data_IF_637131798528
#
_entry.id   IF_637131798528
#
_cell.length_a   1.000
_cell.length_b   1.000
_cell.length_c   1.000
_cell.angle_alpha   90.00
_cell.angle_beta   90.00
_cell.angle_gamma   90.00
#
_symmetry.space_group_name_H-M   'P 1'
#
loop_
_entity.id
_entity.type
_entity.pdbx_description
1 polymer ?
#
# COMPACT_ATOMS: atom_id res chain seq x y z
N UNK A 1 -50.73 -13.76 75.83
CA UNK A 1 -49.82 -14.51 74.66
C UNK A 1 -49.94 -13.56 73.41
N UNK A 2 -48.83 -12.91 72.72
CA UNK A 2 -48.75 -12.24 72.07
C UNK A 2 -47.85 -12.94 70.67
N UNK A 3 -48.65 -12.68 69.36
CA UNK A 3 -47.75 -13.52 68.19
C UNK A 3 -47.48 -12.28 67.21
N UNK A 4 -46.27 -11.89 67.14
CA UNK A 4 -45.84 -10.71 66.24
C UNK A 4 -45.51 -11.49 65.07
N UNK A 5 -46.37 -11.20 64.08
CA UNK A 5 -45.83 -11.88 62.95
C UNK A 5 -44.87 -10.68 62.17
N UNK A 6 -43.73 -11.12 61.78
CA UNK A 6 -42.84 -10.21 60.80
C UNK A 6 -42.71 -10.25 60.02
N UNK A 7 -43.34 -9.33 59.05
CA UNK A 7 -43.11 -8.87 57.80
C UNK A 7 -41.75 -8.66 56.96
N UNK A 8 -41.55 -9.59 56.41
CA UNK A 8 -40.81 -9.21 55.49
C UNK A 8 -40.80 -8.63 54.06
N UNK A 9 -40.23 -7.35 53.98
CA UNK A 9 -40.47 -6.25 52.58
C UNK A 9 -40.50 -6.98 51.63
N UNK A 10 -41.26 -7.89 50.40
CA UNK A 10 -40.74 -8.42 48.91
C UNK A 10 -40.53 -7.44 48.31
N UNK A 11 -39.30 -6.88 47.85
CA UNK A 11 -38.57 -5.79 46.79
C UNK A 11 -38.91 -6.61 45.61
N UNK A 12 -40.45 -6.28 44.91
CA UNK A 12 -40.84 -6.37 43.30
C UNK A 12 -39.90 -5.37 42.47
N UNK A 13 -38.36 -6.24 42.36
CA UNK A 13 -37.53 -5.68 41.01
C UNK A 13 -38.68 -5.99 39.88
N UNK A 14 -39.13 -4.74 39.04
CA UNK A 14 -40.02 -4.90 37.81
C UNK A 14 -39.50 -5.25 37.00
N UNK A 15 -39.89 -5.96 35.94
CA UNK A 15 -39.29 -7.14 35.07
C UNK A 15 -38.96 -6.45 34.05
N UNK A 16 -39.11 -5.10 33.48
CA UNK A 16 -38.76 -4.37 33.02
C UNK A 16 -37.06 -3.44 33.48
N UNK A 17 -36.95 -3.37 35.11
CA UNK A 17 -35.68 -3.16 35.75
C UNK A 17 -34.77 -4.25 35.55
N UNK A 18 -34.73 -5.71 35.58
CA UNK A 18 -34.43 -6.62 34.99
C UNK A 18 -33.96 -6.45 33.16
N UNK A 19 -34.70 -6.49 32.33
CA UNK A 19 -34.55 -6.61 31.07
C UNK A 19 -33.73 -4.84 31.22
N UNK A 20 -33.82 -4.27 31.93
CA UNK A 20 -32.65 -2.80 31.25
C UNK A 20 -31.48 -3.10 31.74
N UNK A 21 -31.11 -4.13 33.01
CA UNK A 21 -29.89 -4.76 33.54
C UNK A 21 -29.37 -5.74 32.47
N UNK A 22 -29.93 -5.97 32.07
CA UNK A 22 -29.44 -7.64 30.77
C UNK A 22 -29.21 -6.32 29.68
N UNK A 23 -29.50 -5.83 29.53
CA UNK A 23 -29.63 -4.48 27.97
C UNK A 23 -28.31 -4.26 28.50
N UNK A 24 -27.91 -3.64 29.62
CA UNK A 24 -26.75 -2.64 29.83
C UNK A 24 -25.44 -3.64 30.08
N UNK A 25 -25.73 -4.83 30.67
CA UNK A 25 -24.79 -5.67 30.78
C UNK A 25 -24.11 -6.20 29.01
N UNK A 26 -24.95 -6.54 28.14
CA UNK A 26 -24.87 -6.95 26.78
C UNK A 26 -23.99 -5.82 26.21
N UNK A 27 -24.60 -4.19 26.24
CA UNK A 27 -24.01 -3.47 25.82
C UNK A 27 -22.84 -3.08 26.38
N UNK A 28 -22.39 -3.23 27.51
CA UNK A 28 -21.44 -3.07 28.38
C UNK A 28 -20.27 -4.65 27.97
N UNK A 29 -20.33 -5.63 27.45
CA UNK A 29 -19.75 -6.55 27.27
C UNK A 29 -19.33 -6.60 25.31
N UNK A 30 -20.51 -6.20 24.64
CA UNK A 30 -20.38 -5.57 23.44
C UNK A 30 -19.06 -4.21 23.68
N UNK A 31 -18.87 -3.29 23.94
CA UNK A 31 -18.36 -2.19 23.65
C UNK A 31 -16.58 -2.95 24.49
N UNK A 32 -16.85 -3.61 25.57
CA UNK A 32 -15.50 -4.58 25.98
C UNK A 32 -14.36 -5.28 24.89
N UNK A 33 -15.71 -6.00 24.56
CA UNK A 33 -15.30 -6.98 23.20
C UNK A 33 -14.63 -6.11 22.51
N UNK A 34 -15.19 -5.16 21.65
CA UNK A 34 -14.82 -4.10 20.66
C UNK A 34 -13.55 -3.34 21.15
N UNK A 35 -13.07 -2.92 22.24
CA UNK A 35 -12.11 -2.24 22.66
C UNK A 35 -10.79 -2.75 23.00
N UNK A 36 -11.54 -4.41 22.98
CA UNK A 36 -10.61 -5.48 23.35
C UNK A 36 -9.66 -5.78 22.10
N UNK A 37 -10.69 -5.99 21.25
CA UNK A 37 -10.07 -6.67 19.70
C UNK A 37 -9.03 -5.93 18.65
N UNK A 38 -8.08 -6.76 18.57
CA UNK A 38 -6.66 -6.55 18.39
C UNK A 38 -6.62 -7.68 17.20
N UNK A 39 -6.54 -6.77 15.76
CA UNK A 39 -5.86 -7.62 14.72
C UNK A 39 -4.74 -8.12 14.62
N UNK A 40 -4.39 -9.57 14.60
CA UNK A 40 -3.27 -10.01 14.65
C UNK A 40 -2.97 -9.48 12.82
N UNK A 41 -1.71 -9.92 12.99
CA UNK A 41 -1.15 -9.69 11.57
C UNK A 41 -0.69 -11.92 11.19
N UNK A 42 -1.06 -12.15 9.88
CA UNK A 42 -0.79 -13.28 10.04
C UNK A 42 0.21 -13.93 9.32
N UNK A 43 1.68 -12.79 9.27
CA UNK A 43 2.89 -13.05 9.70
C UNK A 43 3.38 -12.73 10.77
N UNK A 44 4.86 -12.71 10.87
CA UNK A 44 5.70 -11.93 11.35
C UNK A 44 5.81 -10.64 10.76
N UNK A 45 6.13 -9.73 11.86
CA UNK A 45 6.76 -7.94 11.66
C UNK A 45 8.45 -8.55 10.71
N UNK A 46 8.19 -7.44 9.64
CA UNK A 46 9.48 -7.37 8.92
C UNK A 46 9.66 -6.53 8.29
N UNK A 47 11.11 -5.61 8.14
CA UNK A 47 11.13 -4.30 6.98
C UNK A 47 10.87 -5.48 6.16
N UNK A 48 10.38 -4.70 4.96
CA UNK A 48 9.62 -4.83 3.89
C UNK A 48 9.90 -3.77 2.64
N UNK A 49 9.88 -3.64 1.13
CA UNK A 49 10.48 -2.92 0.45
C UNK A 49 9.23 -3.34 -0.81
N UNK A 50 8.51 -2.24 -1.57
CA UNK A 50 8.09 -2.46 -2.87
C UNK A 50 9.51 -2.92 -3.93
N UNK A 51 9.27 -3.51 -4.77
CA UNK A 51 10.16 -4.08 -5.83
C UNK A 51 9.05 -3.32 -7.14
N UNK A 52 8.76 -1.93 -7.46
CA UNK A 52 8.10 -1.78 -8.45
C UNK A 52 8.22 -0.95 -10.09
N UNK A 53 9.71 -1.83 -10.17
CA UNK A 53 10.38 -2.16 -11.81
C UNK A 53 9.88 -2.74 -12.45
N UNK A 54 9.75 -2.93 -13.79
CA UNK A 54 9.25 -3.45 -15.13
C UNK A 54 10.06 -4.63 -15.53
N UNK A 55 11.44 -4.46 -14.32
CA UNK A 55 12.55 -5.28 -14.78
C UNK A 55 13.35 -5.44 -13.41
N UNK A 56 13.22 -7.06 -13.09
CA UNK A 56 14.05 -7.87 -12.45
C UNK A 56 15.36 -7.45 -12.61
N UNK A 57 16.13 -6.68 -12.20
CA UNK A 57 17.79 -6.60 -12.38
C UNK A 57 17.98 -5.59 -11.28
N UNK A 58 17.95 -6.40 -9.80
CA UNK A 58 18.66 -5.31 -9.05
C UNK A 58 20.07 -5.17 -8.85
N UNK A 59 20.27 -3.76 -8.95
CA UNK A 59 21.92 -3.72 -8.89
C UNK A 59 22.54 -3.47 -7.65
N UNK A 60 23.86 -3.57 -7.52
CA UNK A 60 24.48 -3.69 -6.01
C UNK A 60 24.10 -3.24 -5.20
N UNK A 61 23.81 -1.85 -5.51
CA UNK A 61 23.12 -0.75 -4.15
C UNK A 61 21.83 -1.22 -3.38
N UNK A 62 21.19 -2.04 -4.49
CA UNK A 62 19.89 -2.26 -4.04
C UNK A 62 20.06 -3.46 -3.13
N UNK A 63 21.31 -4.49 -3.99
CA UNK A 63 21.55 -5.76 -2.91
C UNK A 63 21.36 -5.52 -1.49
N UNK A 64 22.62 -4.61 -1.75
CA UNK A 64 23.44 -3.64 -0.55
C UNK A 64 22.42 -3.56 0.80
N UNK A 65 21.16 -2.55 -0.14
CA UNK A 65 20.19 -1.67 0.57
C UNK A 65 19.34 -3.28 1.43
N UNK A 66 18.98 -4.20 0.76
CA UNK A 66 18.40 -5.29 1.47
C UNK A 66 19.22 -6.06 2.62
N UNK A 67 20.34 -6.42 2.49
CA UNK A 67 21.21 -7.06 3.18
C UNK A 67 21.35 -6.01 4.71
N UNK A 68 21.92 -5.00 4.45
CA UNK A 68 21.81 -3.68 5.39
C UNK A 68 20.81 -3.12 6.89
N UNK A 69 19.63 -3.18 5.79
CA UNK A 69 18.35 -2.68 6.12
C UNK A 69 17.66 -3.92 6.65
N UNK A 70 18.38 -5.45 6.05
CA UNK A 70 17.69 -6.49 6.56
C UNK A 70 16.08 -7.03 6.33
N UNK A 71 15.99 -6.17 5.25
CA UNK A 71 14.69 -6.40 5.03
C UNK A 71 15.06 -8.03 4.39
N UNK A 72 13.26 -8.52 4.67
CA UNK A 72 12.69 -10.10 4.89
C UNK A 72 11.85 -10.13 4.11
N UNK A 73 11.28 -9.03 3.70
CA UNK A 73 10.12 -9.13 3.03
C UNK A 73 10.02 -8.37 1.54
N UNK A 74 9.75 -8.80 -0.12
CA UNK A 74 9.44 -7.68 -0.87
C UNK A 74 7.69 -8.15 -2.02
N UNK A 75 7.58 -6.84 -1.59
CA UNK A 75 6.10 -6.93 -2.39
C UNK A 75 6.69 -6.72 -3.44
N UNK A 76 6.83 -7.44 -5.06
CA UNK A 76 6.80 -8.04 -6.17
C UNK A 76 5.79 -7.52 -7.02
N UNK A 77 5.83 -6.51 -7.77
CA UNK A 77 4.86 -5.77 -9.07
C UNK A 77 5.08 -7.08 -10.58
N UNK A 78 4.17 -8.02 -10.17
CA UNK A 78 4.21 -8.95 -11.11
C UNK A 78 3.93 -8.59 -12.77
N UNK A 79 2.23 -7.74 -12.90
CA UNK A 79 1.88 -7.05 -14.14
C UNK A 79 1.05 -6.29 -13.45
N UNK A 80 0.42 -4.98 -14.11
CA UNK A 80 -0.90 -4.45 -14.39
C UNK A 80 -1.73 -5.05 -14.72
N UNK A 81 -2.89 -4.69 -14.33
CA UNK A 81 -4.68 -5.10 -15.32
C UNK A 81 -4.88 -3.73 -15.66
N UNK A 82 -5.12 -3.97 -16.92
CA UNK A 82 -5.52 -2.32 -17.47
C UNK A 82 -7.05 -3.14 -18.49
N UNK A 83 -7.51 -1.82 -18.92
CA UNK A 83 -9.24 -1.92 -19.36
C UNK A 83 -8.66 -1.67 -20.95
N UNK A 84 -8.70 -2.56 -22.02
CA UNK A 84 -8.85 -2.54 -23.42
C UNK A 84 -9.86 -1.74 -24.17
N UNK A 85 -10.55 -0.90 -23.98
CA UNK A 85 -11.64 0.18 -24.45
C UNK A 85 -11.86 -0.11 -25.73
N UNK A 86 -11.04 -0.88 -26.81
CA UNK A 86 -10.80 -0.70 -28.26
C UNK A 86 -11.56 -2.57 -28.50
N UNK A 87 -11.49 -3.32 -27.70
CA UNK A 87 -11.58 -4.80 -27.99
C UNK A 87 -13.03 -5.06 -27.89
N UNK A 88 -13.33 -6.17 -28.58
CA UNK A 88 -14.16 -5.96 -29.59
C UNK A 88 -15.33 -7.28 -28.53
N UNK A 89 -14.23 -8.35 -28.21
CA UNK A 89 -15.11 -9.67 -27.22
C UNK A 89 -14.48 -9.34 -26.10
N UNK A 90 -15.86 -9.62 -24.97
CA UNK A 90 -15.88 -9.06 -23.39
C UNK A 90 -14.86 -9.65 -23.11
N UNK A 91 -13.75 -10.95 -23.33
CA UNK A 91 -13.01 -11.59 -22.62
C UNK A 91 -11.34 -10.52 -23.18
N UNK A 92 -11.55 -9.67 -23.93
CA UNK A 92 -10.37 -9.02 -24.56
C UNK A 92 -10.57 -7.40 -23.91
N UNK A 93 -11.46 -7.18 -23.23
CA UNK A 93 -11.50 -5.91 -22.53
C UNK A 93 -10.36 -5.97 -21.59
N UNK A 94 -10.20 -7.12 -20.78
CA UNK A 94 -9.28 -6.68 -19.66
C UNK A 94 -7.97 -7.77 -20.19
N UNK A 95 -6.73 -6.66 -19.77
CA UNK A 95 -5.52 -7.32 -20.24
C UNK A 95 -4.35 -7.10 -19.16
N UNK A 96 -3.39 -8.08 -19.35
CA UNK A 96 -2.13 -7.35 -18.74
C UNK A 96 -1.33 -6.75 -19.22
N UNK A 97 -0.44 -5.54 -18.49
CA UNK A 97 -0.15 -4.99 -18.79
C UNK A 97 1.55 -4.58 -17.88
N UNK A 98 2.63 -4.23 -18.13
CA UNK A 98 3.66 -3.94 -17.87
C UNK A 98 4.39 -4.99 -16.99
N UNK A 99 3.99 -6.35 -17.75
CA UNK A 99 5.01 -7.92 -17.12
C UNK A 99 5.95 -7.57 -16.70
N UNK A 100 6.31 -7.57 -15.20
CA UNK A 100 7.81 -7.95 -15.22
C UNK A 100 9.05 -8.65 -15.44
N UNK A 101 9.46 -8.38 -16.46
CA UNK A 101 11.08 -9.11 -16.87
C UNK A 101 12.02 -9.54 -16.01
N UNK A 102 12.71 -10.72 -16.22
CA UNK A 102 13.75 -11.37 -15.51
C UNK A 102 14.70 -11.72 -16.20
N UNK A 103 15.29 -10.61 -16.93
CA UNK A 103 16.76 -11.27 -17.65
C UNK A 103 17.78 -11.75 -17.56
N UNK A 104 18.08 -11.40 -16.09
CA UNK A 104 19.24 -12.55 -15.53
C UNK A 104 18.71 -13.57 -14.77
N UNK A 105 17.84 -14.12 -14.78
CA UNK A 105 17.36 -15.48 -14.42
C UNK A 105 17.09 -16.39 -15.61
N UNK A 106 18.26 -17.35 -15.30
CA UNK A 106 18.24 -18.54 -16.18
C UNK A 106 17.58 -19.58 -15.98
N UNK A 107 18.23 -19.84 -14.25
CA UNK A 107 18.05 -21.03 -13.71
C UNK A 107 17.43 -20.12 -12.15
N UNK A 108 17.92 -21.71 -11.03
CA UNK A 108 17.65 -21.27 -9.96
C UNK A 108 19.23 -20.59 -9.23
N UNK A 109 20.25 -20.60 -9.94
CA UNK A 109 22.09 -20.46 -10.15
C UNK A 109 21.67 -18.98 -9.29
N UNK A 110 20.45 -17.85 -10.03
CA UNK A 110 20.94 -16.65 -9.80
C UNK A 110 20.06 -16.48 -8.29
N UNK A 111 19.39 -17.25 -7.62
CA UNK A 111 19.00 -17.04 -6.04
C UNK A 111 19.97 -17.94 -5.33
N UNK A 112 20.63 -18.48 -5.80
CA UNK A 112 22.07 -19.50 -4.89
C UNK A 112 23.02 -18.58 -4.94
N UNK A 113 23.15 -17.39 -5.85
CA UNK A 113 24.68 -16.58 -6.08
C UNK A 113 23.88 -15.22 -4.72
N UNK A 114 22.89 -14.77 -5.32
CA UNK A 114 22.22 -13.71 -4.12
C UNK A 114 21.69 -13.78 -2.99
N UNK A 115 21.94 -14.63 -1.99
CA UNK A 115 21.35 -15.26 -0.96
C UNK A 115 20.58 -14.38 0.00
N UNK A 116 21.22 -12.75 -0.02
CA UNK A 116 20.33 -11.75 0.46
C UNK A 116 18.48 -11.26 0.05
N UNK A 117 18.75 -11.50 -1.54
CA UNK A 117 17.56 -11.86 -2.09
C UNK A 117 17.06 -13.09 -1.83
N UNK A 118 17.63 -14.28 -1.90
CA UNK A 118 17.36 -15.83 -1.62
C UNK A 118 16.46 -16.14 -0.32
N UNK A 119 16.96 -15.13 0.93
CA UNK A 119 16.16 -15.18 2.31
C UNK A 119 15.09 -14.18 2.54
N UNK A 120 14.86 -13.59 1.32
CA UNK A 120 13.59 -12.49 1.80
C UNK A 120 12.67 -13.43 0.82
N UNK A 121 11.41 -13.49 2.07
CA UNK A 121 9.94 -13.72 1.71
C UNK A 121 9.24 -12.98 0.75
N UNK A 122 8.57 -13.23 -0.80
CA UNK A 122 8.25 -12.55 -1.91
C UNK A 122 6.31 -12.73 -1.80
N UNK A 123 5.85 -11.32 -2.00
CA UNK A 123 4.73 -11.37 -2.53
C UNK A 123 4.53 -10.51 -3.65
N UNK A 124 4.09 -11.67 -4.85
CA UNK A 124 3.83 -10.99 -5.93
C UNK A 124 2.60 -10.00 -5.79
N UNK A 125 2.59 -8.95 -6.58
CA UNK A 125 1.69 -7.52 -6.34
C UNK A 125 1.29 -7.66 -7.28
N UNK A 126 -0.52 -7.51 -8.06
CA UNK A 126 -0.65 -6.93 -8.91
C UNK A 126 -1.85 -6.09 -8.82
N UNK A 127 -0.84 -5.01 -9.76
CA UNK A 127 -2.26 -3.83 -9.70
C UNK A 127 -2.92 -3.66 -10.59
N UNK A 128 -4.67 -3.43 -10.40
CA UNK A 128 -5.03 -3.69 -11.26
C UNK A 128 -6.09 -1.82 -11.30
N UNK A 129 -6.53 -1.60 -12.51
CA UNK A 129 -6.84 -0.18 -12.56
C UNK A 129 -8.41 0.18 -12.37
N UNK A 130 -9.14 0.42 -11.72
CA UNK A 130 -10.60 0.72 -11.67
C UNK A 130 -11.69 0.52 -12.64
N UNK A 131 -10.78 0.77 -13.91
CA UNK A 131 -11.68 0.60 -15.60
C UNK A 131 -11.59 -1.00 -15.37
N UNK A 132 -10.12 -1.96 -15.26
CA UNK A 132 -9.83 -2.96 -15.57
C UNK A 132 -11.31 -3.90 -14.65
N UNK A 133 -11.38 -3.50 -13.10
CA UNK A 133 -12.13 -3.91 -11.66
C UNK A 133 -13.44 -3.89 -12.91
N UNK A 134 -14.02 -2.58 -13.38
CA UNK A 134 -15.22 -2.59 -13.92
C UNK A 134 -15.97 -3.44 -15.00
N UNK A 135 -14.82 -3.33 -15.76
CA UNK A 135 -15.19 -4.47 -17.06
C UNK A 135 -14.99 -6.22 -16.53
N UNK A 136 -14.34 -6.32 -15.03
CA UNK A 136 -14.55 -7.70 -14.62
C UNK A 136 -15.77 -8.54 -13.84
N UNK A 137 -17.02 -7.39 -14.12
CA UNK A 137 -18.10 -7.50 -13.47
C UNK A 137 -18.63 -8.31 -13.93
N UNK A 138 -19.59 -9.66 -13.54
CA UNK A 138 -20.11 -10.84 -13.67
C UNK A 138 -19.32 -12.20 -14.34
N UNK A 139 -18.18 -11.57 -14.37
CA UNK A 139 -16.90 -12.53 -14.60
C UNK A 139 -15.75 -12.66 -13.24
N UNK A 140 -15.93 -12.21 -12.21
CA UNK A 140 -15.17 -11.99 -10.93
C UNK A 140 -14.80 -13.69 -11.20
N UNK A 141 -14.78 -14.51 -10.89
CA UNK A 141 -14.66 -15.94 -10.51
C UNK A 141 -13.40 -16.33 -11.56
N UNK A 142 -13.67 -16.01 -12.75
CA UNK A 142 -13.21 -16.36 -13.92
C UNK A 142 -11.95 -15.66 -14.24
N UNK A 143 -11.87 -14.78 -13.58
CA UNK A 143 -10.31 -13.55 -13.82
C UNK A 143 -9.82 -13.56 -12.42
N UNK A 144 -10.01 -13.97 -11.36
CA UNK A 144 -9.09 -14.60 -10.15
C UNK A 144 -8.83 -15.67 -10.82
N UNK A 145 -9.36 -16.85 -11.35
CA UNK A 145 -8.36 -18.21 -11.79
C UNK A 145 -7.23 -17.35 -12.75
N UNK A 146 -7.28 -16.50 -13.72
CA UNK A 146 -6.13 -16.03 -14.85
C UNK A 146 -5.29 -15.84 -13.66
N UNK A 147 -5.76 -14.39 -13.03
CA UNK A 147 -4.73 -13.85 -11.97
C UNK A 147 -3.95 -14.67 -11.28
N UNK A 148 -4.03 -15.95 -10.42
CA UNK A 148 -3.51 -16.80 -9.95
C UNK A 148 -2.84 -17.57 -10.60
N UNK A 149 -3.33 -18.12 -11.52
CA UNK A 149 -2.28 -18.90 -12.44
C UNK A 149 -1.49 -18.29 -13.22
N UNK A 150 -1.46 -16.97 -13.35
CA UNK A 150 -0.48 -16.33 -14.37
C UNK A 150 0.32 -16.14 -13.43
N UNK A 151 -0.33 -15.48 -12.02
CA UNK A 151 1.37 -15.47 -10.63
C UNK A 151 2.12 -16.55 -10.24
N UNK A 152 1.46 -17.92 -10.73
CA UNK A 152 1.83 -18.97 -10.33
C UNK A 152 3.04 -19.66 -11.22
N UNK A 153 2.28 -19.24 -12.63
CA UNK A 153 2.95 -19.46 -13.77
C UNK A 153 4.41 -19.02 -13.66
N UNK A 154 4.47 -17.40 -13.13
CA UNK A 154 5.82 -16.61 -13.25
C UNK A 154 6.06 -16.69 -12.30
N UNK A 155 6.02 -17.12 -10.99
CA UNK A 155 6.85 -17.72 -9.94
C UNK A 155 7.70 -18.70 -10.41
N UNK A 156 6.50 -19.86 -10.75
CA UNK A 156 7.64 -20.94 -10.86
C UNK A 156 8.66 -21.09 -11.77
N UNK A 157 8.30 -20.12 -13.30
CA UNK A 157 9.08 -20.30 -14.24
C UNK A 157 10.59 -19.38 -13.95
N UNK A 158 10.21 -18.16 -12.96
CA UNK A 158 11.90 -17.63 -12.49
C UNK A 158 12.28 -17.80 -11.15
N UNK A 159 11.42 -19.52 -10.83
CA UNK A 159 12.06 -19.70 -9.59
C UNK A 159 11.90 -19.10 -8.28
N UNK A 160 11.14 -17.97 -8.19
CA UNK A 160 11.09 -17.16 -7.32
C UNK A 160 11.12 -17.99 -6.13
N UNK A 161 11.96 -17.70 -4.69
CA UNK A 161 11.71 -18.59 -3.42
C UNK A 161 10.48 -17.83 -2.75
N UNK A 162 10.69 -18.96 -1.35
CA UNK A 162 9.86 -17.96 0.19
C UNK A 162 8.36 -17.34 -0.45
N UNK A 163 7.65 -17.58 -1.68
CA UNK A 163 6.43 -17.29 -1.88
C UNK A 163 5.82 -17.44 -0.26
N UNK A 164 5.28 -15.81 -0.17
CA UNK A 164 4.14 -16.04 0.89
C UNK A 164 2.50 -15.97 0.87
N UNK A 165 2.57 -15.13 -0.26
CA UNK A 165 0.86 -15.17 -0.68
C UNK A 165 0.87 -14.22 -2.04
N UNK A 166 -0.05 -13.55 -2.31
CA UNK A 166 -0.55 -12.45 -3.15
C UNK A 166 -0.85 -11.29 -2.61
N UNK A 167 -0.74 -9.81 -3.61
CA UNK A 167 -1.23 -8.73 -2.82
C UNK A 167 -1.95 -8.13 -4.27
N UNK A 168 -2.94 -7.57 -3.88
CA UNK A 168 -3.99 -7.00 -5.01
C UNK A 168 -3.90 -5.24 -4.84
N UNK A 169 -3.64 -5.06 -5.25
CA UNK A 169 -3.39 -3.04 -5.75
C UNK A 169 -4.51 -2.45 -6.21
N UNK A 170 -5.37 -1.99 -6.25
CA UNK A 170 -6.22 -1.69 -6.41
C UNK A 170 -7.11 0.03 -5.36
N UNK A 171 -7.10 1.39 -6.62
CA UNK A 171 -7.78 2.37 -6.04
C UNK A 171 -9.34 2.28 -6.05
N UNK A 172 -9.91 0.98 -5.60
CA UNK A 172 -11.11 1.18 -5.65
C UNK A 172 -12.23 1.97 -4.92
N UNK A 173 -13.37 1.82 -5.42
CA UNK A 173 -14.06 3.06 -4.76
C UNK A 173 -15.17 2.58 -4.27
N UNK A 174 -16.35 3.07 -3.59
CA UNK A 174 -17.42 2.96 -3.60
C UNK A 174 -18.49 2.56 -4.50
N UNK A 175 -18.30 2.79 -5.81
CA UNK A 175 -19.02 2.46 -6.89
C UNK A 175 -18.42 0.59 -7.59
N UNK A 176 -17.47 0.53 -6.85
CA UNK A 176 -16.33 -0.59 -7.76
C UNK A 176 -15.98 -1.53 -6.47
N UNK A 177 -16.73 -1.28 -5.22
CA UNK A 177 -16.47 -2.12 -3.71
C UNK A 177 -16.75 -3.39 -3.49
N UNK A 178 -17.92 -3.57 -4.48
CA UNK A 178 -18.43 -4.83 -4.50
C UNK A 178 -17.83 -5.93 -5.28
N UNK A 179 -17.77 -5.22 -6.83
CA UNK A 179 -16.88 -6.27 -7.71
C UNK A 179 -15.27 -6.28 -6.70
N UNK A 180 -15.02 -5.11 -6.24
CA UNK A 180 -13.53 -5.68 -5.70
C UNK A 180 -13.63 -6.43 -4.71
N UNK A 181 -14.43 -6.57 -3.87
CA UNK A 181 -14.60 -7.64 -2.58
C UNK A 181 -14.70 -9.18 -3.14
N UNK A 182 -15.79 -9.12 -3.96
CA UNK A 182 -15.97 -10.58 -4.91
C UNK A 182 -14.90 -10.86 -5.52
N UNK A 183 -14.33 -10.44 -5.81
CA UNK A 183 -12.70 -10.73 -6.54
C UNK A 183 -11.89 -11.05 -5.42
N UNK A 184 -11.20 -10.56 -4.46
CA UNK A 184 -10.71 -11.04 -3.25
C UNK A 184 -11.31 -12.26 -2.79
N UNK A 185 -12.61 -12.61 -2.30
CA UNK A 185 -12.86 -13.29 -1.93
C UNK A 185 -12.21 -14.46 -2.72
N UNK A 186 -12.95 -14.68 -4.48
CA UNK A 186 -12.45 -15.15 -5.82
C UNK A 186 -11.32 -15.92 -5.51
N UNK A 187 -10.48 -14.59 -5.25
CA UNK A 187 -8.73 -14.67 -5.21
C UNK A 187 -8.34 -15.69 -4.01
N UNK A 188 -8.78 -15.37 -3.17
CA UNK A 188 -8.47 -16.27 -1.40
C UNK A 188 -8.84 -17.81 -1.50
N UNK A 189 -10.21 -17.90 -2.37
CA UNK A 189 -10.33 -19.67 -3.06
C UNK A 189 -9.40 -20.10 -3.70
N UNK A 190 -8.67 -19.66 -5.09
CA UNK A 190 -8.16 -19.89 -5.64
C UNK A 190 -6.81 -19.95 -5.08
N UNK A 191 -6.29 -19.16 -4.44
CA UNK A 191 -5.00 -19.44 -3.98
C UNK A 191 -4.85 -20.52 -2.51
N UNK A 192 -5.78 -20.46 -1.65
CA UNK A 192 -6.15 -21.84 -0.93
C UNK A 192 -6.48 -23.04 -1.69
N UNK A 193 -6.96 -22.91 -2.93
CA UNK A 193 -7.01 -24.84 -3.31
C UNK A 193 -5.42 -25.08 -3.92
N UNK A 194 -4.12 -23.55 -4.38
CA UNK A 194 -3.30 -24.28 -4.54
C UNK A 194 -2.53 -24.63 -3.16
N UNK A 195 -2.07 -24.07 -2.57
CA UNK A 195 -1.64 -23.75 -0.94
C UNK A 195 -2.26 -22.84 -0.11
N UNK A 196 -2.50 -23.36 0.90
CA UNK A 196 -3.31 -23.19 2.24
C UNK A 196 -2.58 -22.35 3.47
N UNK A 197 -1.38 -22.09 3.19
CA UNK A 197 -0.89 -21.46 3.97
C UNK A 197 -0.35 -19.82 3.41
N UNK A 198 -0.74 -19.71 1.74
CA UNK A 198 -0.31 -18.88 1.32
C UNK A 198 -1.96 -17.46 1.57
N UNK A 199 -1.23 -16.56 1.88
CA UNK A 199 -2.01 -15.30 2.58
C UNK A 199 -2.24 -14.22 1.38
N UNK A 200 -3.57 -13.44 1.43
CA UNK A 200 -4.06 -12.77 0.41
C UNK A 200 -4.00 -11.46 1.14
N UNK A 201 -3.24 -10.20 0.62
CA UNK A 201 -3.07 -8.93 1.24
C UNK A 201 -3.66 -7.93 0.54
N UNK A 202 -4.41 -7.14 0.60
CA UNK A 202 -4.53 -5.67 -0.72
C UNK A 202 -4.03 -4.38 0.40
N UNK A 203 -3.57 -3.84 -0.98
CA UNK A 203 -3.15 -2.32 -0.71
C UNK A 203 -4.36 -1.95 -0.16
N UNK A 204 -4.37 -0.32 1.14
CA UNK A 204 -5.44 0.61 1.73
C UNK A 204 -4.27 1.44 1.56
N UNK A 205 -5.49 2.53 0.88
CA UNK A 205 -5.49 3.81 0.96
C UNK A 205 -6.30 4.40 1.65
N UNK A 206 -5.63 5.64 2.40
CA UNK A 206 -5.83 6.65 3.34
C UNK A 206 -7.29 6.74 3.23
N UNK A 207 -8.29 7.38 2.24
CA UNK A 207 -9.56 7.34 2.47
C UNK A 207 -10.34 6.02 2.28
N UNK A 208 -9.81 4.79 2.37
CA UNK A 208 -10.32 3.77 2.61
C UNK A 208 -10.45 3.36 3.82
N UNK A 209 -9.48 3.91 4.73
CA UNK A 209 -9.79 3.47 6.07
C UNK A 209 -11.20 3.71 6.76
N UNK A 210 -11.92 4.75 6.04
CA UNK A 210 -13.55 5.11 6.65
C UNK A 210 -14.68 4.10 6.13
N UNK A 211 -14.09 3.30 5.02
CA UNK A 211 -14.90 2.48 4.10
C UNK A 211 -14.75 0.79 4.43
N UNK A 212 -15.69 -0.02 4.56
CA UNK A 212 -15.75 -1.41 4.38
C UNK A 212 -14.39 -1.83 3.99
N UNK A 213 -14.08 -3.16 4.70
CA UNK A 213 -12.96 -3.57 5.26
C UNK A 213 -13.14 -4.87 4.00
N UNK A 214 -11.97 -4.70 3.11
CA UNK A 214 -11.95 -6.12 2.24
C UNK A 214 -11.77 -7.30 2.75
N UNK A 215 -12.10 -8.47 1.79
CA UNK A 215 -12.18 -9.54 2.52
C UNK A 215 -10.66 -10.23 1.92
N UNK A 216 -9.79 -9.71 2.59
CA UNK A 216 -8.21 -10.31 2.58
C UNK A 216 -7.86 -10.94 3.87
N UNK A 217 -6.73 -11.43 4.39
CA UNK A 217 -5.65 -11.50 5.48
C UNK A 217 -5.06 -10.45 6.44
N UNK A 218 -4.97 -9.37 5.23
CA UNK A 218 -4.64 -8.62 5.93
C UNK A 218 -4.11 -7.26 4.79
N UNK A 219 -4.10 -6.10 5.37
CA UNK A 219 -3.90 -4.73 4.38
C UNK A 219 -2.25 -4.36 4.63
N UNK A 220 -1.73 -3.52 3.47
CA UNK A 220 -0.75 -2.71 3.03
C UNK A 220 -1.48 -1.10 3.41
N UNK A 221 -0.96 -0.46 4.09
CA UNK A 221 -1.46 1.37 4.62
C UNK A 221 -0.66 2.08 3.58
N UNK A 222 -0.97 2.71 2.59
CA UNK A 222 -0.23 3.24 1.53
C UNK A 222 0.09 4.39 2.23
N UNK A 223 1.10 5.62 3.07
CA UNK A 223 1.01 6.44 3.51
C UNK A 223 2.14 7.47 2.58
N UNK A 224 1.51 7.83 1.28
CA UNK A 224 2.30 8.41 0.38
C UNK A 224 1.32 8.74 -1.15
N UNK A 225 1.68 9.33 -1.91
CA UNK A 225 0.80 10.09 -2.95
C UNK A 225 -0.54 10.78 -2.14
N UNK A 226 0.16 11.70 -0.98
CA UNK A 226 -1.37 12.31 -0.18
C UNK A 226 -1.76 13.70 -0.78
N UNK A 227 -1.26 13.98 -1.09
CA UNK A 227 -1.59 15.22 -2.29
C UNK A 227 -1.73 15.01 -3.96
N UNK A 228 -2.63 16.37 -3.79
CA UNK A 228 -2.85 16.82 -5.61
C UNK A 228 -1.54 17.11 -6.55
N UNK A 229 -0.69 15.83 -6.81
CA UNK A 229 0.36 16.26 -7.55
C UNK A 229 -0.03 17.14 -8.73
N UNK A 230 -1.07 17.45 -9.29
CA UNK A 230 -1.73 18.43 -10.28
C UNK A 230 -1.93 19.91 -9.96
N UNK A 231 -2.06 20.43 -8.73
CA UNK A 231 -2.10 21.58 -7.76
C UNK A 231 -0.13 21.89 -8.45
N UNK A 232 -0.85 23.08 -8.64
CA UNK A 232 1.06 23.59 -8.84
C UNK A 232 1.16 24.18 -8.02
N UNK A 233 0.59 24.29 -6.75
CA UNK A 233 0.49 24.98 -5.43
C UNK A 233 0.80 24.15 -4.15
N UNK A 234 0.67 22.74 -4.53
CA UNK A 234 0.87 21.47 -3.36
C UNK A 234 2.49 21.75 -2.77
N UNK A 235 2.67 21.29 -1.63
CA UNK A 235 3.92 21.69 -1.20
C UNK A 235 4.84 20.75 -1.26
N UNK A 236 4.19 19.25 -0.93
CA UNK A 236 5.08 17.88 -1.25
C UNK A 236 3.52 16.62 -1.41
N UNK A 237 3.43 16.33 -2.49
CA UNK A 237 1.94 15.53 -3.15
C UNK A 237 3.07 14.19 -2.74
N UNK A 238 4.01 13.85 -2.35
CA UNK A 238 4.32 12.76 -2.09
C UNK A 238 4.10 12.62 -0.38
N UNK A 239 4.18 13.44 0.08
CA UNK A 239 3.73 12.71 1.68
C UNK A 239 3.77 14.63 2.26
N UNK A 240 2.76 14.56 2.60
CA UNK A 240 2.23 16.25 3.78
C UNK A 240 1.58 15.44 4.98
N UNK A 241 2.02 15.96 6.27
CA UNK A 241 1.86 15.39 7.04
C UNK A 241 -0.09 16.05 7.26
N UNK A 242 -0.38 17.24 6.72
CA UNK A 242 -1.49 18.02 6.84
C UNK A 242 -2.40 17.38 5.65
N UNK A 243 -1.91 16.86 4.79
CA UNK A 243 -2.77 15.57 3.85
C UNK A 243 -3.26 14.32 4.70
N UNK A 244 -2.44 13.64 5.70
CA UNK A 244 -2.78 12.65 6.06
C UNK A 244 -3.54 12.44 7.14
N UNK A 245 -3.40 13.42 8.22
CA UNK A 245 -3.79 13.59 9.74
C UNK A 245 -5.57 13.18 9.56
N UNK A 246 -6.14 13.96 8.55
CA UNK A 246 -7.51 14.04 8.84
C UNK A 246 -8.37 12.55 8.20
N UNK A 247 -7.41 11.95 8.16
CA UNK A 247 -7.56 10.19 7.79
C UNK A 247 -7.40 9.40 9.17
N UNK A 248 -6.92 9.71 10.07
CA UNK A 248 -5.95 8.90 10.70
C UNK A 248 -6.95 8.51 12.09
N UNK A 249 -8.09 9.61 11.96
CA UNK A 249 -8.93 8.83 13.11
C UNK A 249 -9.50 7.72 12.89
N UNK A 250 -10.03 7.20 11.61
CA UNK A 250 -10.21 6.05 11.22
C UNK A 250 -9.71 4.72 11.74
N UNK A 251 -8.24 5.05 12.12
CA UNK A 251 -7.42 3.85 12.00
C UNK A 251 -7.26 3.01 13.27
N UNK A 252 -7.78 3.55 14.19
CA UNK A 252 -7.78 2.50 15.84
C UNK A 252 -9.06 1.74 15.70
N UNK A 253 -9.72 2.14 14.95
CA UNK A 253 -11.35 1.28 14.41
C UNK A 253 -11.07 0.61 13.48
N UNK A 254 -10.24 0.33 12.57
CA UNK A 254 -10.03 -0.56 11.75
C UNK A 254 -9.15 -1.90 11.50
N UNK A 255 -10.64 -2.57 11.34
CA UNK A 255 -10.56 -4.13 11.59
C UNK A 255 -9.50 -4.80 10.87
N UNK A 256 -9.08 -4.73 10.17
CA UNK A 256 -8.07 -5.53 8.98
C UNK A 256 -6.63 -5.06 9.59
N UNK A 257 -6.01 -6.26 10.02
CA UNK A 257 -4.64 -6.34 10.38
C UNK A 257 -3.69 -5.04 9.30
N UNK A 258 -2.97 -4.20 9.72
CA UNK A 258 -2.82 -3.51 8.99
C UNK A 258 -0.57 -3.27 9.20
N UNK A 259 -0.34 -3.87 7.93
CA UNK A 259 1.24 -3.24 7.81
C UNK A 259 0.88 -1.67 7.53
N UNK A 260 2.05 -1.20 7.51
CA UNK A 260 2.52 0.29 6.90
C UNK A 260 3.17 0.46 5.65
N UNK A 261 3.69 0.94 4.90
CA UNK A 261 3.72 1.52 3.84
C UNK A 261 4.33 2.79 3.98
N UNK A 262 5.33 3.81 3.47
CA UNK A 262 6.28 5.15 4.02
C UNK A 262 7.29 5.41 2.32
N UNK A 263 7.03 6.12 2.03
CA UNK A 263 7.82 6.99 0.80
C UNK A 263 9.61 6.34 0.44
N UNK A 264 9.82 6.35 -0.47
CA UNK A 264 11.10 6.01 -0.91
C UNK A 264 11.92 6.46 -2.03
N UNK A 265 10.66 7.96 -2.43
CA UNK A 265 11.34 7.97 -3.86
C UNK A 265 10.96 9.49 -4.64
N UNK A 266 11.46 9.98 -5.51
CA UNK A 266 11.68 11.24 -5.99
C UNK A 266 10.59 11.39 -7.38
N UNK A 267 9.90 12.19 -7.38
CA UNK A 267 9.35 12.63 -9.03
C UNK A 267 9.91 13.97 -9.51
N UNK A 268 9.61 14.34 -10.70
CA UNK A 268 9.43 15.82 -10.93
C UNK A 268 8.55 16.15 -12.07
N UNK A 269 7.55 17.06 -11.36
CA UNK A 269 6.36 17.39 -11.65
C UNK A 269 6.30 18.62 -12.90
N UNK A 270 6.15 18.25 -14.14
CA UNK A 270 6.36 19.14 -14.90
C UNK A 270 5.00 20.27 -15.12
N UNK A 271 4.87 21.51 -15.42
CA UNK A 271 3.23 22.33 -15.47
C UNK A 271 3.96 23.19 -16.55
N UNK A 272 2.69 23.32 -17.39
CA UNK A 272 3.10 24.42 -18.10
C UNK A 272 1.60 25.73 -18.21
N UNK A 273 2.21 26.76 -17.90
CA UNK A 273 0.57 27.89 -17.68
C UNK A 273 -0.17 27.40 -16.15
N UNK A 274 0.45 27.16 -15.17
CA UNK A 274 -0.14 26.81 -14.19
C UNK A 274 -0.55 25.01 -13.90
N UNK A 275 -0.92 24.45 -15.18
CA UNK A 275 -1.30 23.10 -15.33
C UNK A 275 -0.46 22.16 -15.83
N UNK A 276 -0.85 20.75 -14.39
CA UNK A 276 0.23 19.77 -15.04
C UNK A 276 0.24 19.19 -16.74
N UNK A 277 1.47 18.65 -16.96
CA UNK A 277 1.91 18.87 -18.61
C UNK A 277 2.06 17.64 -18.01
N UNK A 278 2.71 17.00 -16.97
CA UNK A 278 3.66 15.97 -17.08
C UNK A 278 4.14 14.93 -15.88
N UNK A 279 4.95 14.19 -16.04
CA UNK A 279 6.26 13.55 -15.20
C UNK A 279 7.60 13.14 -16.07
N UNK A 280 8.68 13.98 -15.11
CA UNK A 280 9.69 14.23 -16.04
C UNK A 280 10.97 13.10 -14.98
N UNK A 281 11.31 12.73 -15.68
CA UNK A 281 12.55 11.58 -15.35
C UNK A 281 13.81 11.63 -15.07
N UNK A 282 14.68 12.33 -13.70
CA UNK A 282 15.91 12.94 -13.66
C UNK A 282 16.58 13.98 -14.77
N UNK A 283 15.77 14.86 -14.65
CA UNK A 283 16.32 16.19 -15.53
C UNK A 283 17.37 17.07 -14.52
N UNK A 284 18.14 17.19 -15.11
CA UNK A 284 18.87 18.14 -14.42
C UNK A 284 18.91 19.56 -14.44
N UNK A 285 18.82 20.29 -13.10
CA UNK A 285 18.51 21.56 -13.03
C UNK A 285 19.36 22.56 -12.87
N UNK A 286 20.91 21.64 -13.12
CA UNK A 286 22.10 22.95 -12.45
C UNK A 286 22.18 23.79 -13.54
N UNK A 287 21.46 23.35 -14.75
CA UNK A 287 22.54 24.61 -15.56
C UNK A 287 21.47 25.64 -15.33
N UNK A 288 22.46 26.48 -14.99
CA UNK A 288 21.17 28.25 -14.75
C UNK A 288 21.22 29.13 -16.01
N UNK A 289 21.70 28.67 -17.12
CA UNK A 289 21.49 29.21 -18.27
C UNK A 289 19.95 28.57 -18.94
N UNK A 290 19.68 27.26 -18.85
CA UNK A 290 18.96 26.57 -19.11
C UNK A 290 17.41 26.86 -18.06
N UNK A 291 17.63 26.89 -16.56
CA UNK A 291 16.90 26.57 -15.41
C UNK A 291 17.02 27.83 -14.54
N UNK A 292 15.63 28.98 -14.12
CA UNK A 292 15.84 29.55 -12.63
C UNK A 292 15.40 29.08 -11.56
N UNK A 293 16.37 28.90 -10.50
CA UNK A 293 15.65 28.46 -9.40
C UNK A 293 14.56 29.64 -8.95
N UNK A 294 12.94 29.37 -8.90
CA UNK A 294 12.20 29.99 -8.16
C UNK A 294 11.25 29.61 -6.75
N UNK A 295 11.95 28.46 -6.25
CA UNK A 295 11.60 28.47 -4.61
C UNK A 295 12.63 27.32 -4.38
N UNK A 296 11.96 26.51 -3.38
CA UNK A 296 12.97 25.55 -2.38
C UNK A 296 12.84 24.86 -3.58
N UNK A 297 12.14 23.86 -4.19
CA UNK A 297 11.88 22.65 -5.02
C UNK A 297 11.17 23.00 -6.22
N UNK A 298 11.11 24.52 -6.74
CA UNK A 298 10.99 24.70 -8.07
C UNK A 298 11.82 25.12 -9.09
N UNK A 299 11.92 25.28 -9.89
CA UNK A 299 13.07 25.74 -11.35
C UNK A 299 11.93 26.00 -12.70
N UNK A 300 12.24 27.49 -12.81
CA UNK A 300 11.51 27.98 -14.07
C UNK A 300 12.27 27.77 -15.55
N UNK A 301 11.84 27.18 -16.47
CA UNK A 301 13.04 26.83 -17.88
C UNK A 301 12.98 28.38 -18.74
N UNK A 302 13.93 28.97 -18.94
CA UNK A 302 14.73 30.07 -19.40
C UNK A 302 14.31 30.11 -20.89
N UNK A 303 14.52 28.89 -21.41
CA UNK A 303 14.40 28.77 -22.64
C UNK A 303 13.60 27.35 -23.01
N UNK A 304 14.42 27.01 -24.43
CA UNK A 304 13.14 25.15 -24.15
C UNK A 304 14.13 24.36 -24.35
N UNK A 305 14.31 23.06 -23.55
CA UNK A 305 14.97 22.26 -23.22
C UNK A 305 14.26 20.96 -23.47
N UNK A 306 14.56 20.20 -24.66
CA UNK A 306 14.48 19.01 -24.60
C UNK A 306 15.51 17.72 -23.71
N UNK A 307 14.75 17.13 -23.30
CA UNK A 307 14.85 15.35 -22.47
C UNK A 307 14.18 15.03 -22.59
N UNK A 308 14.97 13.65 -23.76
CA UNK A 308 14.86 12.37 -24.14
C UNK A 308 13.42 12.77 -24.91
N UNK A 309 12.25 12.28 -24.76
CA UNK A 309 11.22 12.73 -25.77
C UNK A 309 9.43 14.15 -25.13
N UNK A 310 10.65 14.41 -24.20
CA UNK A 310 10.07 15.77 -23.63
C UNK A 310 10.20 16.94 -23.58
N UNK A 311 9.93 18.11 -24.47
CA UNK A 311 10.21 19.39 -24.93
C UNK A 311 9.51 19.98 -23.55
N UNK A 312 10.87 20.79 -22.48
CA UNK A 312 10.32 21.63 -21.36
C UNK A 312 9.88 22.77 -22.15
N UNK A 313 9.32 23.56 -22.14
CA UNK A 313 9.37 24.83 -23.01
C UNK A 313 9.92 26.18 -22.08
N UNK A 314 10.07 27.21 -22.72
CA UNK A 314 10.10 28.41 -22.05
C UNK A 314 9.44 29.08 -21.64
N UNK A 315 9.71 28.93 -19.88
CA UNK A 315 8.64 29.70 -18.53
C UNK A 315 7.75 28.37 -18.35
N UNK A 316 7.75 27.15 -18.57
CA UNK A 316 7.60 25.73 -18.13
C UNK A 316 8.34 26.08 -16.23
N UNK A 317 8.07 25.20 -15.88
CA UNK A 317 7.99 24.84 -13.62
C UNK A 317 7.90 23.95 -13.84
N UNK A 318 9.06 22.89 -13.34
CA UNK A 318 9.25 21.93 -13.04
C UNK A 318 9.35 22.21 -11.28
N UNK A 319 8.53 21.20 -10.63
CA UNK A 319 8.23 21.21 -9.65
C UNK A 319 9.35 19.32 -9.53
N UNK A 320 10.40 19.63 -8.05
CA UNK A 320 10.78 18.69 -7.59
C UNK A 320 10.72 17.98 -6.43
N UNK A 321 9.67 16.95 -6.16
CA UNK A 321 9.27 16.46 -4.76
C UNK A 321 10.24 15.14 -4.60
N UNK A 322 10.04 15.07 -3.22
CA UNK A 322 11.35 13.69 -2.98
C UNK A 322 10.61 13.44 -1.50
N UNK A 323 10.91 12.21 -1.09
CA UNK A 323 10.70 11.71 0.40
C UNK A 323 11.77 12.37 1.40
N UNK A 324 10.88 13.17 2.26
CA UNK A 324 11.85 13.53 3.60
C UNK A 324 11.44 12.76 4.80
N UNK A 325 12.25 12.76 5.51
CA UNK A 325 11.99 11.84 6.99
C UNK A 325 11.73 12.77 8.56
N UNK A 326 11.49 13.72 7.96
CA UNK A 326 10.94 14.95 9.00
C UNK A 326 9.55 14.48 8.91
N UNK A 327 8.81 14.56 7.79
CA UNK A 327 7.36 13.63 7.50
C UNK A 327 7.19 12.41 7.52
N UNK A 328 7.84 11.58 6.99
CA UNK A 328 7.36 10.04 7.82
C UNK A 328 7.78 10.00 8.81
N UNK A 329 8.55 10.62 9.69
CA UNK A 329 9.03 10.07 11.06
C UNK A 329 7.71 10.83 12.07
N UNK A 330 6.84 12.35 11.17
CA UNK A 330 6.13 12.78 12.42
C UNK A 330 4.74 11.81 12.13
N UNK A 331 4.52 11.46 10.66
CA UNK A 331 3.07 10.77 10.25
C UNK A 331 3.21 9.38 11.13
N UNK A 332 4.76 8.70 11.04
CA UNK A 332 5.06 7.60 11.94
C UNK A 332 4.66 7.29 13.59
N UNK A 333 5.04 8.23 14.00
CA UNK A 333 4.90 8.88 15.66
C UNK A 333 2.93 8.63 15.97
N UNK A 334 2.03 9.30 14.80
CA UNK A 334 0.94 9.19 14.91
C UNK A 334 0.13 7.70 15.15
N UNK A 335 1.02 6.82 13.60
CA UNK A 335 0.24 5.85 13.15
C UNK A 335 0.61 4.70 14.48
N UNK A 336 1.82 5.05 14.71
CA UNK A 336 2.64 4.09 15.67
C UNK A 336 1.25 4.04 17.49
N UNK A 337 0.63 5.08 17.37
CA UNK A 337 -0.37 5.13 18.79
C UNK A 337 -1.73 5.20 18.33
N UNK A 338 -2.00 5.25 17.33
CA UNK A 338 -3.66 4.82 16.84
C UNK A 338 -3.70 3.76 16.06
N UNK A 339 -2.72 2.89 15.15
CA UNK A 339 -2.45 1.61 14.30
C UNK A 339 -3.24 0.52 15.46
N UNK A 340 -4.24 -0.36 15.14
CA UNK A 340 -4.77 -1.27 15.87
C UNK A 340 -3.88 -2.67 16.16
N UNK A 341 -2.91 -2.97 14.83
CA UNK A 341 -2.20 -4.19 14.75
C UNK A 341 -1.32 -3.52 16.01
N UNK A 342 -0.79 -4.39 16.77
CA UNK A 342 0.57 -4.61 17.22
C UNK A 342 1.39 -5.15 16.03
N UNK A 343 2.93 -4.73 16.66
CA UNK A 343 4.04 -5.11 15.97
C UNK A 343 3.54 -5.67 14.29
N UNK A 344 3.42 -4.36 13.40
CA UNK A 344 3.29 -4.59 12.14
C UNK A 344 4.72 -4.07 11.71
N UNK A 345 4.40 -4.43 10.18
CA UNK A 345 5.34 -4.59 9.01
C UNK A 345 5.91 -3.01 8.64
N UNK A 346 6.47 -2.76 8.68
CA UNK A 346 7.23 -1.43 7.81
C UNK A 346 7.84 -1.69 6.31
N UNK A 347 7.03 -1.13 5.50
CA UNK A 347 7.55 -1.45 3.95
C UNK A 347 7.98 0.57 3.52
N UNK A 348 9.06 0.24 2.78
CA UNK A 348 9.58 0.95 1.72
C UNK A 348 8.98 1.34 0.33
N UNK A 349 8.37 1.75 0.11
CA UNK A 349 8.10 2.34 -1.45
C UNK A 349 8.59 3.65 -2.13
N UNK A 350 9.71 3.21 -3.37
CA UNK A 350 10.38 1.50 -3.45
C UNK A 350 11.40 1.67 -3.26
N UNK A 351 11.94 0.60 -3.95
CA UNK A 351 13.39 -0.06 -3.87
C UNK A 351 14.18 0.62 -5.19
N UNK A 352 14.60 1.17 -5.58
CA UNK A 352 15.62 1.88 -6.51
C UNK A 352 16.48 2.54 -6.00
N UNK A 353 17.70 2.08 -6.27
CA UNK A 353 19.03 3.00 -6.02
C UNK A 353 19.16 4.47 -6.29
N UNK A 354 18.68 4.65 -7.05
CA UNK A 354 18.44 6.19 -7.46
C UNK A 354 18.23 7.17 -5.88
N UNK A 355 17.32 6.91 -5.36
CA UNK A 355 16.66 7.83 -4.51
C UNK A 355 17.05 7.06 -3.13
N UNK A 356 18.28 6.29 -3.01
CA UNK A 356 18.69 5.84 -1.63
C UNK A 356 19.51 7.15 -0.92
N UNK A 357 20.02 8.15 -1.77
CA UNK A 357 20.67 9.47 -1.19
C UNK A 357 19.40 10.51 -0.66
N UNK A 358 17.82 10.19 -0.69
CA UNK A 358 16.97 11.09 0.23
C UNK A 358 17.22 11.00 1.43
N UNK A 359 17.69 9.60 1.99
CA UNK A 359 17.62 9.60 3.23
C UNK A 359 18.66 8.62 3.70
N UNK A 360 19.41 9.27 4.87
CA UNK A 360 20.56 8.38 5.49
C UNK A 360 20.28 7.08 5.79
N UNK A 361 20.89 6.75 6.29
CA UNK A 361 21.56 4.89 6.80
C UNK A 361 20.14 4.81 8.03
N UNK A 362 20.74 6.09 8.99
CA UNK A 362 20.06 5.66 10.15
C UNK A 362 18.65 6.54 10.04
N UNK A 363 18.63 7.34 9.29
CA UNK A 363 16.93 7.31 9.03
C UNK A 363 16.56 6.58 8.33
N UNK A 364 16.66 5.50 7.63
CA UNK A 364 15.99 4.30 6.69
C UNK A 364 15.95 3.54 8.14
N UNK A 365 16.75 3.11 8.89
CA UNK A 365 16.74 2.18 10.20
C UNK A 365 15.68 2.65 11.26
N UNK A 366 15.66 4.13 11.93
CA UNK A 366 14.49 4.65 12.54
C UNK A 366 13.37 4.71 11.79
N UNK A 367 13.38 4.23 10.50
CA UNK A 367 11.59 4.36 9.74
C UNK A 367 11.11 2.65 10.02
N UNK A 368 12.10 1.42 9.75
CA UNK A 368 12.11 0.31 9.79
C UNK A 368 11.71 0.28 11.63
N UNK A 369 12.15 0.62 12.65
CA UNK A 369 11.57 0.55 13.83
C UNK A 369 10.46 0.88 14.12
N UNK A 370 9.67 -0.23 14.55
CA UNK A 370 8.41 -0.03 15.39
C UNK A 370 8.48 0.63 16.56
N UNK A 371 8.20 1.82 17.36
CA UNK A 371 8.40 2.48 18.78
C UNK A 371 7.15 2.46 19.14
N UNK A 372 7.30 1.80 20.19
CA UNK A 372 5.71 1.90 21.09
C UNK A 372 6.20 2.25 22.80
#
# INVERSE_FOLDING_TARGET
MNNQSIHFPRSRTSVSSLIALILGFVILIGVGLNLSYRPELPHRPANAVYFWKTTFDPDSAEIKFIKEHAVKRVYMRMFDIVANRGAAPPEERVVPNATLRFPAIEDESFWQTHQSLADAAYVPTVYITVDALREMDGAVAQWARKIVERVSNMVSYNFIPNVEGLQLDCDWTGSTEEIFFELCEAVKRELQNHDKSLKLSSTIRLHQLSQPVPPVDFGVLMVYNTGNFTDPDARNSILDPCDVEPYLGDLSGYRLPLDVAYPLYTWQLLFHDRKFAGLLRGVEMTDTTEFLRTGENTHRALRDVVEGRTIIRKGDVVRTEKSDYKSISDIKKIIDRRIASPNYSTTLYHLDSKTFSNLSHDEIDSIYICRR
#
